data_IF_211417500560
#
_entry.id   IF_211417500560
#
_cell.length_a   1.000
_cell.length_b   1.000
_cell.length_c   1.000
_cell.angle_alpha   90.00
_cell.angle_beta   90.00
_cell.angle_gamma   90.00
#
_symmetry.space_group_name_H-M   'P 1'
#
loop_
_entity.id
_entity.type
_entity.pdbx_description
1 polymer ?
#
# COMPACT_ATOMS: atom_id res chain seq x y z
N UNK A 1 -21.47 -11.50 31.73
CA UNK A 1 -21.70 -12.27 31.86
C UNK A 1 -23.47 -12.57 31.13
N UNK A 2 -24.72 -12.17 32.38
CA UNK A 2 -25.65 -11.87 31.56
C UNK A 2 -26.02 -11.64 30.36
N UNK A 3 -25.63 -10.49 29.99
CA UNK A 3 -25.66 -10.56 27.97
C UNK A 3 -24.67 -11.03 27.44
N UNK A 4 -24.09 -12.01 27.66
CA UNK A 4 -23.59 -13.01 27.02
C UNK A 4 -24.25 -14.26 27.03
N UNK A 5 -25.18 -14.64 28.24
CA UNK A 5 -25.61 -16.08 28.10
C UNK A 5 -27.11 -15.62 27.57
N UNK A 6 -27.83 -14.35 27.84
CA UNK A 6 -28.91 -14.13 27.08
C UNK A 6 -29.21 -14.23 25.39
N UNK A 7 -27.90 -13.71 25.04
CA UNK A 7 -27.52 -13.84 23.57
C UNK A 7 -26.87 -15.36 22.60
N UNK A 8 -27.73 -15.40 21.59
CA UNK A 8 -27.36 -16.39 20.63
C UNK A 8 -27.00 -16.18 19.47
N UNK A 9 -26.00 -17.31 18.93
CA UNK A 9 -25.54 -17.39 17.39
C UNK A 9 -24.75 -16.12 16.79
N UNK A 10 -25.13 -15.23 16.38
CA UNK A 10 -24.72 -14.09 15.90
C UNK A 10 -24.73 -12.77 16.65
N UNK A 11 -25.73 -12.87 17.16
CA UNK A 11 -25.72 -11.88 18.66
C UNK A 11 -24.47 -12.03 18.90
N UNK A 12 -24.48 -13.19 20.03
CA UNK A 12 -23.18 -13.33 20.88
C UNK A 12 -21.87 -13.04 20.13
N UNK A 13 -21.63 -13.29 19.09
CA UNK A 13 -20.59 -13.06 17.98
C UNK A 13 -20.52 -11.47 17.91
N UNK A 14 -21.58 -10.66 17.79
CA UNK A 14 -21.19 -9.17 17.60
C UNK A 14 -21.11 -8.79 18.87
N UNK A 15 -21.79 -9.01 19.71
CA UNK A 15 -21.38 -8.68 21.23
C UNK A 15 -19.50 -8.68 21.72
N UNK A 16 -19.05 -10.11 21.42
CA UNK A 16 -17.88 -10.20 21.55
C UNK A 16 -16.93 -9.73 20.81
N UNK A 17 -17.46 -9.05 19.64
CA UNK A 17 -16.57 -7.93 18.80
C UNK A 17 -16.66 -6.81 19.25
N UNK A 18 -17.36 -5.91 19.54
CA UNK A 18 -18.15 -5.07 20.46
C UNK A 18 -16.63 -5.33 21.66
N UNK A 19 -16.52 -6.30 22.70
CA UNK A 19 -15.77 -5.93 23.89
C UNK A 19 -14.35 -6.70 23.50
N UNK A 20 -13.98 -6.60 22.22
CA UNK A 20 -12.52 -6.59 21.83
C UNK A 20 -12.68 -5.97 21.09
N UNK A 21 -13.17 -4.99 20.69
CA UNK A 21 -12.83 -3.64 19.87
C UNK A 21 -12.55 -4.30 18.28
N UNK A 22 -12.75 -5.35 17.80
CA UNK A 22 -12.24 -5.91 16.86
C UNK A 22 -13.55 -5.89 16.13
N UNK A 23 -13.80 -5.19 15.06
CA UNK A 23 -15.23 -4.77 14.48
C UNK A 23 -14.82 -5.69 13.20
N UNK A 24 -14.06 -6.70 12.98
CA UNK A 24 -13.56 -7.12 11.27
C UNK A 24 -14.78 -8.30 11.21
N UNK A 25 -15.99 -7.14 10.56
CA UNK A 25 -17.15 -8.56 10.44
C UNK A 25 -17.20 -9.55 8.97
N UNK A 26 -15.75 -9.18 8.67
CA UNK A 26 -15.74 -9.56 7.06
C UNK A 26 -15.97 -9.04 5.72
N UNK A 27 -16.75 -8.28 6.29
CA UNK A 27 -17.22 -6.93 5.31
C UNK A 27 -16.70 -6.28 4.44
N UNK A 28 -16.43 -6.47 3.43
CA UNK A 28 -15.38 -4.87 2.74
C UNK A 28 -16.24 -4.04 2.58
N UNK A 29 -15.66 -2.45 2.52
CA UNK A 29 -16.50 -1.17 2.19
C UNK A 29 -16.93 -1.39 0.57
N UNK A 30 -16.05 -1.92 -0.29
CA UNK A 30 -16.84 -2.13 -1.49
C UNK A 30 -18.25 -3.44 -1.53
N UNK A 31 -18.42 -3.84 -0.19
CA UNK A 31 -19.88 -4.78 -0.20
C UNK A 31 -21.02 -4.04 0.00
N UNK A 32 -20.16 -3.36 1.29
CA UNK A 32 -21.09 -2.13 1.45
C UNK A 32 -21.55 -1.00 0.53
N UNK A 33 -20.90 -0.51 0.01
CA UNK A 33 -21.19 0.55 -1.20
C UNK A 33 -21.94 -0.11 -2.54
N UNK A 34 -21.99 -1.83 -2.91
CA UNK A 34 -22.72 -2.42 -3.55
C UNK A 34 -23.99 -2.35 -2.82
N UNK A 35 -24.21 -3.04 -1.87
CA UNK A 35 -25.55 -2.87 -1.26
C UNK A 35 -26.19 -1.56 -0.54
N UNK A 36 -25.46 -0.84 -0.66
CA UNK A 36 -26.12 0.66 -0.93
C UNK A 36 -26.83 0.87 -1.84
N UNK A 37 -25.76 0.85 -2.79
CA UNK A 37 -26.14 1.31 -4.63
C UNK A 37 -27.05 0.51 -5.24
N UNK A 38 -27.42 -0.76 -4.14
CA UNK A 38 -28.90 -1.66 -5.14
C UNK A 38 -30.06 -1.24 -4.24
N UNK A 39 -30.04 -0.99 -3.34
CA UNK A 39 -31.33 -0.24 -2.42
C UNK A 39 -31.84 0.89 -2.73
N UNK A 40 -30.52 2.00 -2.94
CA UNK A 40 -30.82 3.54 -3.63
C UNK A 40 -30.85 3.64 -5.04
N UNK A 41 -30.47 2.69 -5.96
CA UNK A 41 -30.85 2.38 -7.10
C UNK A 41 -29.86 3.47 -7.88
N UNK A 42 -28.66 4.19 -7.31
CA UNK A 42 -27.41 4.84 -7.35
C UNK A 42 -26.35 3.98 -8.11
N UNK A 43 -25.52 4.61 -8.90
CA UNK A 43 -23.70 4.11 -8.96
C UNK A 43 -23.25 3.90 -8.08
N UNK A 44 -22.44 2.76 -7.82
CA UNK A 44 -21.42 2.37 -6.97
C UNK A 44 -20.92 3.55 -7.00
N UNK A 45 -20.25 3.83 -8.11
CA UNK A 45 -19.41 5.20 -7.59
C UNK A 45 -19.93 6.78 -6.83
N UNK A 46 -20.91 6.78 -6.81
CA UNK A 46 -21.64 8.15 -6.26
C UNK A 46 -22.00 7.43 -4.88
N UNK A 47 -22.12 6.20 -4.45
CA UNK A 47 -22.28 5.71 -3.48
C UNK A 47 -20.86 5.42 -2.99
N UNK A 48 -19.72 5.13 -3.29
CA UNK A 48 -18.61 5.59 -2.65
C UNK A 48 -17.89 6.52 -2.44
N UNK A 49 -19.05 7.77 -2.98
CA UNK A 49 -17.94 9.18 -2.94
C UNK A 49 -18.78 9.83 -1.97
N UNK A 50 -19.82 9.17 -1.46
CA UNK A 50 -21.01 9.59 -0.70
C UNK A 50 -20.45 8.92 0.93
N UNK A 51 -20.02 7.99 0.47
CA UNK A 51 -19.31 7.16 2.07
C UNK A 51 -17.84 7.74 2.30
N UNK A 52 -17.22 8.77 1.79
CA UNK A 52 -16.12 9.59 2.40
C UNK A 52 -16.13 10.37 2.64
N UNK A 53 -15.44 10.86 3.39
CA UNK A 53 -15.39 12.13 4.34
C UNK A 53 -15.45 12.57 6.00
N UNK A 54 -15.51 13.09 6.05
CA UNK A 54 -15.11 13.21 8.13
C UNK A 54 -16.80 13.10 8.56
N UNK A 55 -17.19 12.27 8.30
CA UNK A 55 -18.73 11.61 8.67
C UNK A 55 -19.05 11.23 9.80
N UNK A 56 -19.70 10.95 11.17
CA UNK A 56 -20.05 10.38 12.00
C UNK A 56 -21.47 9.39 12.22
N UNK A 57 -21.75 8.41 12.66
CA UNK A 57 -22.57 7.87 12.69
C UNK A 57 -23.79 9.00 13.85
N UNK A 58 -23.69 9.48 14.17
CA UNK A 58 -24.30 9.98 15.59
C UNK A 58 -24.92 11.86 14.41
N UNK A 59 -23.91 12.31 14.16
CA UNK A 59 -24.17 13.75 13.80
C UNK A 59 -24.93 13.70 12.24
N UNK A 60 -24.73 12.69 11.64
CA UNK A 60 -25.16 12.06 10.29
C UNK A 60 -26.56 11.53 9.72
N UNK A 61 -27.51 11.70 9.41
CA UNK A 61 -28.60 11.01 8.80
C UNK A 61 -28.55 10.47 7.63
N UNK A 62 -29.09 9.15 7.63
CA UNK A 62 -29.35 8.72 5.95
C UNK A 62 -29.43 9.66 4.93
N UNK A 63 -30.64 10.49 5.15
CA UNK A 63 -31.09 11.38 4.27
C UNK A 63 -29.96 12.47 3.97
N UNK A 64 -29.14 12.54 4.45
CA UNK A 64 -27.93 13.77 4.33
C UNK A 64 -26.91 13.20 3.67
N UNK A 65 -25.99 11.64 4.67
CA UNK A 65 -25.69 11.42 3.57
C UNK A 65 -25.49 10.52 1.99
N UNK A 66 -26.88 9.68 2.33
CA UNK A 66 -26.91 9.01 1.11
C UNK A 66 -28.23 9.45 0.00
N UNK A 67 -29.00 10.29 0.60
CA UNK A 67 -30.24 11.03 -0.26
C UNK A 67 -30.12 12.33 -0.75
N UNK A 68 -29.15 12.90 0.03
CA UNK A 68 -29.21 14.35 -0.57
C UNK A 68 -28.71 14.60 -1.75
N UNK A 69 -29.57 15.61 -2.24
CA UNK A 69 -29.07 15.76 -4.03
C UNK A 69 -27.76 17.06 -4.17
N UNK A 70 -27.50 17.51 -2.94
CA UNK A 70 -26.04 17.99 -3.07
C UNK A 70 -24.78 17.55 -2.29
N UNK A 71 -23.95 16.95 -2.24
CA UNK A 71 -23.24 16.48 -1.50
C UNK A 71 -22.05 17.62 -1.22
N UNK A 72 -22.59 18.32 -1.06
CA UNK A 72 -21.76 20.13 -1.10
C UNK A 72 -21.29 20.33 0.73
N UNK A 73 -22.09 19.82 1.63
CA UNK A 73 -21.34 20.19 2.95
C UNK A 73 -20.14 20.09 3.67
N UNK A 74 -19.12 19.17 2.96
CA UNK A 74 -18.24 18.50 3.31
C UNK A 74 -17.36 18.73 2.70
N UNK A 75 -16.79 19.92 2.54
CA UNK A 75 -15.42 20.64 2.15
C UNK A 75 -14.17 19.79 1.85
N UNK A 76 -14.04 18.67 2.75
CA UNK A 76 -12.77 18.23 2.88
C UNK A 76 -12.89 16.83 2.45
N UNK A 77 -14.07 16.55 1.52
CA UNK A 77 -14.47 14.88 0.91
C UNK A 77 -13.28 15.11 -0.24
N UNK A 78 -12.79 13.78 -0.05
CA UNK A 78 -11.80 13.15 -1.46
C UNK A 78 -12.49 12.53 -2.17
N UNK A 79 -12.19 12.13 -3.30
CA UNK A 79 -12.83 11.83 -4.43
C UNK A 79 -12.33 9.99 -4.51
N UNK A 80 -12.66 9.23 -4.72
CA UNK A 80 -12.76 7.85 -4.59
C UNK A 80 -11.35 6.99 -5.62
N UNK A 81 -10.23 7.01 -5.05
CA UNK A 81 -9.58 6.82 -5.51
C UNK A 81 -8.91 5.51 -6.57
N UNK A 82 -8.51 5.50 -7.55
CA UNK A 82 -8.31 4.90 -8.81
C UNK A 82 -7.36 3.76 -8.48
N UNK A 83 -7.63 2.40 -8.66
CA UNK A 83 -6.56 1.53 -7.83
C UNK A 83 -5.87 0.88 -9.66
N UNK A 84 -4.39 0.82 -9.61
CA UNK A 84 -3.93 0.22 -10.89
C UNK A 84 -3.90 -1.93 -10.59
N UNK A 85 -4.34 -1.70 -11.92
CA UNK A 85 -3.79 -3.37 -11.80
C UNK A 85 -2.40 -4.25 -12.04
N UNK A 86 -2.17 -5.07 -11.38
CA UNK A 86 -0.81 -5.46 -11.68
C UNK A 86 -0.83 -6.15 -13.13
N UNK A 87 1.14 -5.58 -13.72
CA UNK A 87 0.96 -5.84 -15.80
C UNK A 87 1.13 -7.62 -15.02
N UNK A 88 0.74 -8.07 -15.67
CA UNK A 88 0.81 -10.03 -15.71
C UNK A 88 1.24 -10.04 -17.27
N UNK A 89 2.33 -10.94 -18.00
CA UNK A 89 3.53 -11.10 -18.86
C UNK A 89 4.28 -10.36 -18.89
N UNK A 90 3.29 -10.29 -20.16
CA UNK A 90 4.45 -9.38 -21.56
C UNK A 90 3.54 -7.97 -21.87
N UNK A 91 4.04 -7.05 -21.08
CA UNK A 91 3.30 -5.67 -21.13
C UNK A 91 2.61 -5.57 -22.50
N UNK A 92 3.88 -6.02 -23.64
CA UNK A 92 3.14 -5.39 -25.15
C UNK A 92 1.83 -5.95 -25.38
N UNK A 93 0.91 -6.77 -24.73
CA UNK A 93 -0.39 -7.31 -24.37
C UNK A 93 -1.38 -5.86 -24.41
N UNK A 94 -0.79 -4.84 -23.84
CA UNK A 94 -1.46 -3.58 -23.33
C UNK A 94 -2.03 -3.07 -24.99
N UNK A 95 -1.05 -3.47 -25.85
CA UNK A 95 -1.42 -2.90 -27.13
C UNK A 95 -0.19 -1.70 -27.54
N UNK A 96 -0.17 -1.03 -28.63
CA UNK A 96 0.50 0.43 -29.03
C UNK A 96 1.56 1.23 -28.16
N UNK A 97 2.59 1.17 -27.62
CA UNK A 97 2.98 2.05 -26.67
C UNK A 97 2.87 3.40 -26.46
N UNK A 98 2.63 4.30 -27.81
CA UNK A 98 2.22 5.86 -27.74
C UNK A 98 0.62 5.80 -27.06
N UNK A 99 -0.52 4.91 -27.15
CA UNK A 99 -1.22 4.96 -26.27
C UNK A 99 -1.05 5.06 -24.46
N UNK A 100 -0.14 4.39 -24.41
CA UNK A 100 0.43 4.88 -23.11
C UNK A 100 1.53 6.20 -22.43
N UNK A 101 1.44 6.62 -21.00
CA UNK A 101 2.04 7.46 -20.53
C UNK A 101 2.42 6.42 -19.82
N UNK A 102 3.72 6.31 -18.87
CA UNK A 102 4.87 5.83 -18.01
C UNK A 102 5.31 7.15 -16.96
N UNK A 103 5.32 6.49 -16.00
CA UNK A 103 5.64 7.15 -14.69
C UNK A 103 6.15 6.24 -13.52
N UNK A 104 7.41 7.00 -12.79
CA UNK A 104 8.00 6.09 -11.43
C UNK A 104 6.75 5.48 -10.93
N UNK A 105 6.86 4.24 -10.19
CA UNK A 105 5.89 3.92 -8.82
C UNK A 105 6.73 4.14 -7.61
N UNK A 106 6.35 5.65 -7.40
CA UNK A 106 6.79 5.76 -5.96
C UNK A 106 6.71 5.13 -4.73
N UNK A 107 7.56 5.16 -4.06
CA UNK A 107 7.19 3.90 -2.46
C UNK A 107 6.83 5.76 -1.49
N UNK A 108 5.80 5.66 -1.10
CA UNK A 108 5.05 7.09 -0.47
C UNK A 108 4.48 6.46 0.23
N UNK A 109 3.19 7.62 0.28
CA UNK A 109 1.90 7.68 0.63
C UNK A 109 0.90 8.35 -0.23
N UNK A 110 0.11 7.20 -0.74
CA UNK A 110 -0.76 8.38 -2.52
C UNK A 110 -1.47 9.05 -1.43
N UNK A 111 -1.97 10.00 -1.57
CA UNK A 111 -2.87 11.09 -1.12
C UNK A 111 -3.52 11.66 -1.87
N UNK A 112 -4.14 12.83 -1.52
CA UNK A 112 -5.20 13.55 -2.40
C UNK A 112 -5.11 14.94 -1.36
N UNK A 113 -4.71 16.05 -1.92
CA UNK A 113 -4.59 17.23 -1.30
C UNK A 113 -5.82 17.81 -2.11
N UNK A 114 -6.92 18.94 -0.94
CA UNK A 114 -7.73 19.20 -1.69
C UNK A 114 -7.84 20.86 -1.12
N UNK A 115 -7.91 21.35 -2.14
CA UNK A 115 -8.55 23.12 -1.63
C UNK A 115 -9.99 23.50 -2.05
N UNK A 116 -10.55 23.83 -1.14
CA UNK A 116 -11.87 24.21 -0.67
C UNK A 116 -12.23 24.91 0.14
N UNK A 117 -12.94 26.12 0.32
CA UNK A 117 -14.01 27.26 1.09
C UNK A 117 -12.29 27.42 1.93
N UNK A 118 -11.46 27.90 1.10
CA UNK A 118 -10.34 28.78 1.61
C UNK A 118 -9.42 27.91 2.68
N UNK A 119 -9.89 26.69 2.63
CA UNK A 119 -8.95 25.68 3.45
C UNK A 119 -8.09 24.51 2.48
N UNK A 120 -7.54 23.80 3.35
CA UNK A 120 -6.84 22.72 2.74
C UNK A 120 -6.74 21.34 3.68
N UNK A 121 -7.43 20.34 2.77
CA UNK A 121 -7.07 19.16 3.43
C UNK A 121 -6.24 18.16 2.80
N UNK A 122 -5.68 17.01 3.38
CA UNK A 122 -5.16 15.63 3.08
C UNK A 122 -5.40 14.57 3.57
N UNK A 123 -5.98 13.68 2.68
CA UNK A 123 -6.71 12.42 2.69
C UNK A 123 -5.04 11.21 2.31
N UNK A 124 -5.24 10.19 3.09
CA UNK A 124 -4.44 9.11 2.68
C UNK A 124 -5.31 8.39 1.74
N UNK A 125 -4.76 7.04 1.04
CA UNK A 125 -5.78 6.59 0.33
C UNK A 125 -6.64 5.37 1.38
N UNK A 126 -6.10 4.91 2.19
CA UNK A 126 -6.63 4.74 3.58
C UNK A 126 -7.71 5.27 3.88
N UNK A 127 -8.34 6.36 3.60
CA UNK A 127 -9.46 7.42 4.19
C UNK A 127 -9.42 7.69 5.38
N UNK A 128 -7.63 8.00 5.43
CA UNK A 128 -7.95 8.70 6.86
C UNK A 128 -7.50 10.26 6.48
N UNK A 129 -7.82 11.27 7.32
CA UNK A 129 -7.46 12.85 7.02
C UNK A 129 -6.20 12.72 7.77
N UNK A 130 -5.05 13.21 7.23
CA UNK A 130 -4.09 13.31 7.59
C UNK A 130 -3.16 14.68 7.72
N UNK A 131 -3.49 15.76 7.36
CA UNK A 131 -3.90 16.90 7.43
C UNK A 131 -2.81 17.87 8.49
N UNK A 132 -2.60 17.44 9.47
CA UNK A 132 -2.44 17.97 10.48
C UNK A 132 -0.79 17.25 10.73
N UNK A 133 -0.38 15.87 10.38
CA UNK A 133 0.57 15.35 9.81
C UNK A 133 1.66 15.78 8.70
N UNK A 134 1.29 16.66 7.65
CA UNK A 134 1.80 17.41 6.97
C UNK A 134 1.11 18.99 6.82
N UNK A 135 2.23 19.58 7.93
CA UNK A 135 1.80 21.15 7.52
C UNK A 135 2.91 21.99 6.51
N UNK A 136 3.25 21.42 6.22
CA UNK A 136 4.10 22.03 5.05
C UNK A 136 3.02 22.30 3.42
N UNK A 137 2.40 21.21 3.50
CA UNK A 137 1.31 21.52 2.42
C UNK A 137 0.40 22.90 2.23
N UNK A 138 0.05 23.16 3.85
CA UNK A 138 -0.65 24.80 4.79
C UNK A 138 0.16 25.79 2.78
N UNK A 139 1.23 26.11 2.48
CA UNK A 139 1.37 26.79 2.25
C UNK A 139 0.94 27.09 0.45
N UNK A 140 0.49 25.95 0.10
CA UNK A 140 -0.34 25.31 -1.26
C UNK A 140 -1.75 25.85 -1.13
N UNK A 141 -2.21 26.45 -0.28
CA UNK A 141 -3.43 27.26 -0.02
C UNK A 141 -3.45 28.39 -0.89
N UNK A 142 -2.31 29.20 -0.61
CA UNK A 142 -2.26 30.42 -0.78
C UNK A 142 -2.09 30.80 -2.81
N UNK A 143 -1.35 30.01 -3.31
CA UNK A 143 -1.25 29.34 -4.80
C UNK A 143 -2.16 29.13 -6.05
N UNK A 144 -2.34 27.93 -5.38
CA UNK A 144 -3.38 26.80 -6.06
C UNK A 144 -4.80 27.26 -6.14
N UNK A 145 -5.63 28.13 -7.29
CA UNK A 145 -6.79 27.95 -7.19
C UNK A 145 -8.07 27.51 -6.26
N UNK A 146 -8.71 28.04 -5.86
CA UNK A 146 -9.82 27.51 -5.15
C UNK A 146 -10.60 26.32 -5.68
N UNK A 147 -11.16 25.42 -5.23
CA UNK A 147 -11.52 23.91 -6.20
C UNK A 147 -10.56 23.59 -6.82
N UNK A 148 -9.70 23.14 -6.39
CA UNK A 148 -8.44 22.30 -6.67
C UNK A 148 -7.90 21.10 -6.27
N UNK A 149 -8.17 19.62 -6.68
CA UNK A 149 -7.68 18.67 -5.93
C UNK A 149 -7.02 17.93 -6.46
N UNK A 150 -5.60 17.57 -6.21
CA UNK A 150 -4.61 16.84 -6.48
C UNK A 150 -4.60 15.06 -6.12
N UNK A 151 -4.43 14.36 -6.93
CA UNK A 151 -4.28 13.34 -6.36
C UNK A 151 -1.98 12.96 -6.95
N UNK A 152 -1.65 12.47 -5.91
CA UNK A 152 -0.10 12.19 -5.92
C UNK A 152 0.44 11.29 -5.25
N UNK A 153 1.65 11.24 -4.63
CA UNK A 153 2.07 10.15 -3.73
C UNK A 153 3.25 11.54 -2.75
N UNK A 154 3.16 11.51 -1.53
CA UNK A 154 3.27 12.15 -0.51
C UNK A 154 4.87 11.17 -0.40
N UNK A 155 6.15 11.93 -0.61
CA UNK A 155 7.23 11.40 -0.24
C UNK A 155 7.90 12.34 1.18
N UNK A 156 8.85 11.20 1.72
CA UNK A 156 9.89 12.16 2.20
C UNK A 156 11.03 12.52 1.37
N UNK A 157 11.42 14.23 1.45
CA UNK A 157 12.16 14.75 0.34
C UNK A 157 13.12 15.45 0.94
N UNK A 158 14.96 15.38 1.02
CA UNK A 158 15.71 15.83 1.35
C UNK A 158 16.63 16.41 0.24
N UNK A 159 17.49 17.43 0.17
CA UNK A 159 18.68 17.52 -1.29
C UNK A 159 18.31 16.88 -2.49
N UNK A 160 17.16 17.88 -2.82
CA UNK A 160 16.86 17.48 -4.26
C UNK A 160 16.35 16.17 -4.62
N UNK A 161 16.15 14.97 -3.43
CA UNK A 161 15.88 13.69 -3.76
C UNK A 161 14.74 13.15 -3.10
N UNK A 162 13.99 11.52 -3.35
CA UNK A 162 13.12 11.25 -2.14
C UNK A 162 14.47 10.22 -0.89
N UNK A 163 14.00 10.29 -0.25
CA UNK A 163 14.07 9.63 1.23
C UNK A 163 13.59 8.43 1.30
N UNK A 164 14.08 7.49 1.25
CA UNK A 164 13.60 5.66 1.81
C UNK A 164 12.23 5.79 2.32
N UNK A 165 11.37 5.20 2.11
CA UNK A 165 9.58 5.07 3.05
C UNK A 165 10.01 5.04 4.20
N UNK A 166 10.58 4.14 4.55
CA UNK A 166 11.13 4.37 6.39
C UNK A 166 11.07 5.41 7.49
N UNK A 167 11.83 6.44 6.43
CA UNK A 167 12.30 7.72 7.22
C UNK A 167 10.65 8.78 6.83
N UNK A 168 9.68 8.68 5.98
CA UNK A 168 8.56 8.82 6.13
C UNK A 168 6.97 8.23 6.85
N UNK A 169 7.99 6.65 7.30
CA UNK A 169 6.64 5.85 7.71
C UNK A 169 6.85 6.36 9.19
N UNK A 170 7.95 7.06 9.80
CA UNK A 170 8.20 7.36 11.05
C UNK A 170 6.93 8.57 11.87
N UNK A 171 6.28 9.49 10.64
CA UNK A 171 5.17 10.28 10.77
C UNK A 171 4.07 9.96 10.62
N UNK A 172 3.91 8.65 9.84
CA UNK A 172 2.04 8.34 10.10
C UNK A 172 1.73 7.53 11.14
N UNK A 173 2.38 7.00 12.07
CA UNK A 173 1.64 6.40 13.17
C UNK A 173 1.62 7.58 14.56
N UNK A 174 1.77 8.83 14.35
CA UNK A 174 2.27 10.01 15.09
C UNK A 174 0.82 10.52 15.16
N UNK A 175 -0.15 10.96 16.00
CA UNK A 175 -1.11 12.06 16.67
C UNK A 175 -0.47 13.25 16.30
N UNK A 176 0.72 13.69 16.67
CA UNK A 176 1.37 15.39 16.13
C UNK A 176 2.75 14.97 16.20
N UNK A 177 3.10 15.73 15.16
CA UNK A 177 4.34 15.52 14.32
C UNK A 177 5.15 16.62 15.03
N UNK A 178 6.35 16.36 15.39
CA UNK A 178 6.91 17.79 15.77
C UNK A 178 7.84 18.34 15.51
N UNK A 179 8.91 19.24 15.14
CA UNK A 179 9.64 20.12 14.47
C UNK A 179 10.80 19.35 13.80
N UNK A 180 11.28 18.96 14.92
CA UNK A 180 12.25 17.63 14.95
C UNK A 180 12.12 16.42 13.91
N UNK A 181 10.60 15.58 13.55
CA UNK A 181 10.04 14.68 12.91
C UNK A 181 10.28 15.38 11.68
N UNK A 182 9.64 17.01 11.45
CA UNK A 182 9.29 17.52 10.49
C UNK A 182 10.54 17.87 9.40
N UNK A 183 11.78 18.61 10.46
CA UNK A 183 13.04 18.30 9.99
C UNK A 183 13.73 17.32 9.52
N UNK A 184 13.54 15.96 10.34
CA UNK A 184 13.58 14.75 9.66
C UNK A 184 13.22 13.82 8.71
N UNK A 185 12.23 14.37 8.29
CA UNK A 185 11.30 13.71 6.87
C UNK A 185 10.22 14.90 6.70
N UNK A 186 11.00 15.96 6.04
CA UNK A 186 10.06 16.92 5.22
C UNK A 186 9.51 16.13 4.00
N UNK A 187 8.38 16.58 3.92
CA UNK A 187 7.62 15.92 2.89
C UNK A 187 7.24 16.89 1.55
N UNK A 188 6.94 16.29 0.88
CA UNK A 188 6.60 17.07 -0.70
C UNK A 188 5.48 15.83 -0.93
N UNK A 189 4.52 16.47 -2.12
CA UNK A 189 3.56 15.51 -2.86
C UNK A 189 4.04 15.66 -4.51
N UNK A 190 4.06 14.40 -4.76
CA UNK A 190 4.57 13.90 -6.45
C UNK A 190 3.40 13.81 -7.08
N UNK A 191 2.62 15.14 -7.32
CA UNK A 191 1.43 15.23 -8.48
C UNK A 191 1.54 14.10 -9.60
N UNK A 192 0.72 13.32 -9.72
CA UNK A 192 0.28 12.58 -11.05
C UNK A 192 -0.59 12.76 -11.76
N UNK A 193 -1.91 13.50 -10.96
CA UNK A 193 -3.47 13.68 -11.75
C UNK A 193 -3.93 14.74 -11.41
N UNK A 194 -4.97 15.58 -11.60
CA UNK A 194 -5.87 16.67 -11.29
C UNK A 194 -7.31 16.18 -11.35
N UNK A 195 -7.76 16.67 -10.53
CA UNK A 195 -9.41 15.57 -10.16
C UNK A 195 -10.55 16.50 -10.31
N UNK A 196 -9.93 18.46 -9.60
CA UNK A 196 -10.75 18.80 -10.17
C UNK A 196 -10.14 20.11 -10.25
N UNK A 197 -10.44 21.05 -10.96
CA UNK A 197 -10.02 22.65 -11.47
C UNK A 197 -11.22 23.64 -11.24
N UNK A 198 -10.93 24.84 -10.62
CA UNK A 198 -11.69 25.40 -10.05
C UNK A 198 -12.93 25.33 -9.68
N UNK A 199 -13.29 24.57 -8.81
CA UNK A 199 -14.51 23.83 -8.74
C UNK A 199 -14.85 22.92 -9.27
N UNK A 200 -14.55 22.19 -10.86
CA UNK A 200 -14.94 22.23 -12.10
C UNK A 200 -14.29 20.11 -11.60
N UNK A 201 -15.53 19.42 -11.13
CA UNK A 201 -14.68 17.81 -11.22
C UNK A 201 -14.53 17.92 -12.70
N UNK A 202 -13.18 17.03 -13.24
CA UNK A 202 -12.91 16.63 -14.34
C UNK A 202 -11.99 15.42 -14.49
N UNK A 203 -12.74 14.55 -13.61
CA UNK A 203 -12.01 12.94 -13.83
C UNK A 203 -12.90 12.46 -15.02
N UNK A 204 -14.02 12.88 -15.74
CA UNK A 204 -14.52 12.09 -16.80
C UNK A 204 -13.50 12.89 -18.21
N UNK A 205 -12.47 13.99 -18.17
CA UNK A 205 -11.93 13.72 -19.35
C UNK A 205 -10.35 12.94 -19.21
N UNK A 206 -10.07 12.85 -20.24
CA UNK A 206 -8.48 11.68 -20.98
C UNK A 206 -7.84 12.08 -19.98
N UNK A 207 -7.12 11.10 -19.33
CA UNK A 207 -6.01 11.54 -18.89
C UNK A 207 -4.71 12.55 -19.25
N UNK A 208 -4.02 12.34 -20.38
CA UNK A 208 -3.38 13.39 -21.26
C UNK A 208 -4.30 14.87 -21.16
N UNK A 209 -5.60 15.15 -20.90
CA UNK A 209 -6.13 16.41 -20.80
C UNK A 209 -5.81 16.95 -19.55
N UNK A 210 -6.20 15.84 -18.21
CA UNK A 210 -6.30 16.41 -17.04
C UNK A 210 -4.48 16.41 -16.62
N UNK A 211 -3.63 15.44 -17.59
CA UNK A 211 -2.20 15.91 -16.87
C UNK A 211 -1.83 17.26 -17.56
N UNK A 212 -1.75 17.23 -19.05
CA UNK A 212 -1.73 18.64 -19.40
C UNK A 212 -1.91 19.95 -18.55
N UNK A 213 -3.18 20.11 -18.11
CA UNK A 213 -3.27 20.82 -16.80
C UNK A 213 -2.59 21.12 -15.72
N UNK A 214 -2.17 19.73 -15.13
CA UNK A 214 -1.64 19.87 -13.73
C UNK A 214 -0.22 20.08 -14.52
N UNK A 215 0.44 20.07 -15.64
CA UNK A 215 1.55 20.31 -15.96
C UNK A 215 1.82 21.52 -16.05
N UNK A 216 0.91 22.17 -17.15
CA UNK A 216 0.98 23.81 -16.52
C UNK A 216 0.72 24.54 -15.43
N UNK A 217 0.01 23.98 -14.23
CA UNK A 217 -0.09 24.07 -13.09
C UNK A 217 1.09 24.08 -12.23
N UNK A 218 1.07 23.25 -12.39
CA UNK A 218 2.79 22.87 -11.78
C UNK A 218 4.10 24.16 -12.17
N UNK A 219 4.04 24.41 -13.43
CA UNK A 219 5.11 25.49 -14.06
C UNK A 219 4.78 26.46 -13.72
N UNK A 220 3.67 26.62 -13.45
CA UNK A 220 3.57 28.21 -13.10
C UNK A 220 3.67 28.44 -11.50
N UNK A 221 3.78 27.16 -10.69
CA UNK A 221 3.84 27.23 -9.21
C UNK A 221 5.98 27.47 -8.81
N UNK A 222 5.98 28.46 -7.66
CA UNK A 222 7.34 28.66 -7.32
C UNK A 222 8.13 27.43 -6.73
N UNK A 223 9.41 27.41 -7.24
CA UNK A 223 9.95 25.84 -7.01
C UNK A 223 10.13 25.12 -5.26
N UNK A 224 9.60 26.49 -4.32
CA UNK A 224 9.77 26.10 -3.22
C UNK A 224 8.61 25.50 -2.28
N UNK A 225 7.71 25.26 -3.23
CA UNK A 225 6.83 24.59 -2.62
C UNK A 225 6.59 22.94 -2.58
N UNK A 226 6.25 22.76 -1.65
CA UNK A 226 6.22 20.84 -1.49
C UNK A 226 5.39 20.27 -2.30
N UNK A 227 5.36 20.77 -3.70
CA UNK A 227 4.39 20.22 -4.78
C UNK A 227 5.66 19.85 -5.71
N UNK A 228 5.75 18.74 -6.20
CA UNK A 228 6.19 18.39 -7.44
C UNK A 228 5.77 17.96 -8.63
N UNK A 229 5.75 17.98 -9.70
CA UNK A 229 4.97 17.04 -11.29
C UNK A 229 6.20 15.78 -11.13
N UNK A 230 5.22 14.94 -10.95
CA UNK A 230 5.68 12.79 -11.48
C UNK A 230 6.18 13.69 -12.24
N UNK A 231 7.68 12.82 -12.98
CA UNK A 231 8.40 12.84 -14.04
C UNK A 231 7.10 11.61 -15.20
N UNK A 232 7.01 12.11 -16.09
CA UNK A 232 6.46 11.39 -17.35
C UNK A 232 8.22 10.80 -18.03
N UNK A 233 8.31 9.77 -18.30
CA UNK A 233 9.20 8.50 -18.56
C UNK A 233 8.94 8.83 -19.91
N UNK A 234 9.97 9.14 -20.78
CA UNK A 234 9.33 8.67 -22.53
C UNK A 234 9.90 7.37 -23.03
N UNK A 235 9.86 6.76 -23.66
CA UNK A 235 9.45 5.39 -24.04
C UNK A 235 8.98 5.35 -25.71
N UNK A 236 9.67 4.34 -26.62
CA UNK A 236 9.13 4.44 -27.75
C UNK A 236 8.81 2.52 -27.95
N UNK A 237 9.04 1.97 -27.28
CA UNK A 237 8.95 0.64 -27.34
C UNK A 237 8.60 0.08 -26.01
N UNK A 238 8.24 -1.15 -25.38
CA UNK A 238 7.47 -2.07 -24.57
C UNK A 238 9.44 -2.40 -23.93
N UNK A 239 10.07 -2.86 -24.76
CA UNK A 239 11.31 -3.24 -24.00
C UNK A 239 12.09 -1.98 -23.78
N UNK A 240 12.41 -0.75 -24.26
CA UNK A 240 12.66 0.69 -23.87
C UNK A 240 12.08 0.77 -22.40
N UNK A 241 10.36 -0.06 -22.13
CA UNK A 241 9.96 0.71 -20.91
C UNK A 241 10.59 -0.06 -20.27
N UNK A 242 10.70 -1.64 -20.00
CA UNK A 242 11.55 -2.50 -19.33
C UNK A 242 12.72 -2.29 -18.94
N UNK A 243 14.19 -1.56 -19.66
CA UNK A 243 14.93 -0.88 -19.21
C UNK A 243 14.83 0.05 -18.32
N UNK A 244 13.95 1.19 -18.36
CA UNK A 244 13.59 1.99 -17.79
C UNK A 244 13.02 1.51 -16.20
N UNK A 245 12.59 0.47 -16.12
CA UNK A 245 11.84 -0.20 -15.21
C UNK A 245 12.69 -0.81 -14.21
N UNK A 246 13.82 -1.38 -15.25
CA UNK A 246 15.17 -2.00 -14.36
C UNK A 246 15.68 -1.06 -13.17
N UNK A 247 16.20 -0.04 -13.45
CA UNK A 247 16.73 0.98 -13.00
C UNK A 247 15.58 1.90 -11.95
N UNK A 248 14.43 1.20 -11.73
CA UNK A 248 13.43 2.25 -10.77
C UNK A 248 14.39 2.24 -9.15
N UNK A 249 14.52 1.08 -8.77
CA UNK A 249 15.43 1.32 -7.33
C UNK A 249 16.03 2.49 -7.25
N UNK A 250 17.19 2.87 -8.25
CA UNK A 250 17.82 3.55 -8.23
C UNK A 250 17.51 5.17 -8.02
N UNK A 251 16.00 5.02 -8.67
CA UNK A 251 15.07 6.47 -8.24
C UNK A 251 14.02 6.58 -7.20
N UNK A 252 14.38 5.61 -6.06
CA UNK A 252 13.96 5.24 -5.36
C UNK A 252 12.24 4.74 -5.27
N UNK A 253 12.22 3.96 -6.29
CA UNK A 253 10.87 3.58 -7.00
C UNK A 253 10.65 2.29 -6.98
N UNK A 254 9.38 1.59 -6.89
CA UNK A 254 8.86 0.07 -6.74
C UNK A 254 9.21 -0.24 -8.02
N UNK A 255 8.98 0.64 -9.54
CA UNK A 255 8.78 0.24 -10.69
C UNK A 255 8.11 1.49 -11.59
N UNK A 256 6.97 0.73 -12.42
CA UNK A 256 6.80 1.82 -13.29
C UNK A 256 4.86 1.93 -12.86
N UNK A 257 4.27 3.28 -13.12
CA UNK A 257 2.79 3.19 -13.07
C UNK A 257 2.67 3.23 -14.94
N UNK A 258 1.90 2.48 -15.32
CA UNK A 258 1.20 3.25 -16.87
C UNK A 258 -0.09 3.08 -16.72
N UNK A 259 -0.25 4.24 -18.03
CA UNK A 259 -1.47 4.48 -17.70
C UNK A 259 -2.05 5.26 -19.12
N UNK A 260 -3.59 4.43 -19.45
CA UNK A 260 -3.95 5.17 -21.08
C UNK A 260 -3.98 6.59 -20.69
N UNK A 261 -4.01 7.09 -21.77
CA UNK A 261 -3.67 8.81 -22.08
C UNK A 261 -5.25 9.09 -22.50
N UNK A 262 -6.28 8.00 -22.83
CA UNK A 262 -7.74 8.36 -22.97
C UNK A 262 -8.48 7.88 -21.71
N UNK A 263 -7.60 7.35 -20.85
CA UNK A 263 -8.70 6.60 -20.08
C UNK A 263 -9.25 8.17 -18.74
N UNK A 264 -10.21 8.21 -18.49
CA UNK A 264 -11.06 8.59 -17.09
C UNK A 264 -10.56 8.52 -15.92
N UNK A 265 -10.71 8.90 -14.80
CA UNK A 265 -10.54 8.46 -13.52
C UNK A 265 -11.30 7.48 -13.01
N UNK A 266 -11.04 6.51 -12.63
CA UNK A 266 -12.06 5.76 -12.81
C UNK A 266 -12.31 5.62 -10.57
N UNK A 267 -13.69 4.63 -10.06
CA UNK A 267 -13.64 4.25 -8.96
C UNK A 267 -13.03 2.80 -8.69
N UNK A 268 -11.84 2.73 -7.94
CA UNK A 268 -11.90 1.72 -7.14
C UNK A 268 -10.46 1.04 -8.60
N UNK A 269 -10.48 -0.67 -8.19
CA UNK A 269 -9.72 -0.99 -9.35
C UNK A 269 -11.12 -1.79 -10.82
N UNK A 270 -10.49 -1.13 -11.48
CA UNK A 270 -10.57 -1.19 -13.09
C UNK A 270 -9.71 -1.92 -14.04
N UNK A 271 -9.88 -2.81 -14.72
CA UNK A 271 -8.95 -3.64 -15.61
C UNK A 271 -9.04 -2.34 -16.81
N UNK A 272 -7.91 -2.22 -17.62
CA UNK A 272 -7.80 -1.67 -18.91
C UNK A 272 -6.90 -0.28 -18.68
N UNK A 273 -7.27 0.33 -18.05
CA UNK A 273 -6.79 1.71 -18.08
C UNK A 273 -5.49 1.95 -17.13
N UNK A 274 -5.44 1.75 -16.26
CA UNK A 274 -4.33 1.64 -15.11
C UNK A 274 -3.19 0.63 -14.89
N UNK A 275 -1.98 0.31 -15.13
CA UNK A 275 -0.99 -0.63 -14.45
C UNK A 275 -0.09 -0.47 -13.95
N UNK A 276 0.18 -1.05 -12.81
CA UNK A 276 1.35 -1.35 -12.03
C UNK A 276 2.49 -2.16 -12.55
N UNK A 277 3.38 -1.70 -13.09
CA UNK A 277 4.88 -3.50 -13.14
C UNK A 277 5.59 -2.52 -12.54
N UNK A 278 5.70 -3.47 -11.40
CA UNK A 278 6.55 -3.39 -10.40
C UNK A 278 8.28 -4.20 -10.51
N UNK A 279 9.07 -3.89 -9.99
CA UNK A 279 9.94 -4.47 -9.98
C UNK A 279 9.85 -6.72 -9.57
N UNK A 280 10.98 -6.79 -10.05
CA UNK A 280 10.78 -8.12 -9.04
C UNK A 280 11.52 -8.32 -7.73
N UNK A 281 10.46 -9.04 -6.95
CA UNK A 281 11.10 -8.70 -5.60
C UNK A 281 12.34 -9.38 -4.95
N UNK A 282 13.46 -8.87 -4.09
CA UNK A 282 14.06 -9.43 -3.62
C UNK A 282 14.20 -10.91 -3.15
N UNK A 283 14.96 -11.56 -3.42
CA UNK A 283 15.06 -12.82 -2.82
C UNK A 283 16.18 -13.80 -1.82
N UNK A 284 15.68 -14.49 -1.17
CA UNK A 284 17.10 -15.33 -0.47
C UNK A 284 16.43 -16.52 0.13
N UNK A 285 17.20 -17.27 -0.07
CA UNK A 285 17.08 -18.91 0.31
C UNK A 285 17.52 -19.03 2.11
N UNK A 286 16.28 -19.57 2.53
CA UNK A 286 16.42 -19.39 4.07
C UNK A 286 16.07 -20.60 4.91
N UNK A 287 16.50 -20.99 5.72
CA UNK A 287 15.85 -22.79 6.69
C UNK A 287 14.99 -22.29 7.55
N UNK A 288 13.60 -23.08 7.41
CA UNK A 288 12.43 -22.98 8.40
C UNK A 288 12.88 -23.31 9.76
N UNK A 289 13.02 -22.48 10.93
CA UNK A 289 13.20 -23.13 12.09
C UNK A 289 12.42 -23.09 12.91
N UNK A 290 11.15 -22.43 13.12
CA UNK A 290 9.90 -22.13 13.57
C UNK A 290 8.79 -22.02 12.82
N UNK A 291 7.39 -22.69 13.57
CA UNK A 291 6.29 -22.82 12.60
C UNK A 291 5.06 -22.50 13.64
N UNK A 292 4.12 -21.61 13.76
CA UNK A 292 3.34 -21.04 14.74
C UNK A 292 1.70 -21.60 13.55
N UNK A 293 1.08 -22.08 14.70
CA UNK A 293 -0.20 -22.81 14.17
C UNK A 293 -0.93 -21.15 13.71
N UNK A 294 -2.05 -20.88 12.47
CA UNK A 294 -2.72 -20.43 12.13
C UNK A 294 -3.88 -20.25 12.80
N UNK A 295 -4.78 -19.05 12.31
CA UNK A 295 -5.92 -18.59 13.18
C UNK A 295 -7.40 -18.95 12.23
N UNK A 296 -8.17 -19.04 12.97
CA UNK A 296 -9.96 -18.89 11.92
C UNK A 296 -9.61 -20.14 11.26
N UNK A 297 -10.72 -20.43 9.79
CA UNK A 297 -10.27 -21.49 9.44
C UNK A 297 -9.03 -21.93 9.29
N UNK A 298 -7.91 -21.57 9.08
CA UNK A 298 -6.31 -22.26 9.46
C UNK A 298 -5.54 -22.88 10.70
N UNK A 299 -6.96 -22.57 11.47
CA UNK A 299 -6.47 -23.07 13.33
C UNK A 299 -5.60 -24.26 12.89
N UNK A 300 -6.19 -25.70 12.17
CA UNK A 300 -5.42 -26.44 12.26
C UNK A 300 -4.47 -26.62 11.04
N UNK A 301 -3.44 -25.84 10.92
CA UNK A 301 -2.73 -25.69 9.67
C UNK A 301 -1.66 -24.68 10.76
N UNK A 302 -0.17 -25.05 10.39
CA UNK A 302 0.85 -24.30 10.43
C UNK A 302 1.03 -23.27 9.21
N UNK A 303 0.85 -22.06 9.54
CA UNK A 303 0.91 -21.06 8.28
C UNK A 303 1.89 -19.49 8.80
N UNK A 304 2.48 -19.60 9.67
CA UNK A 304 3.34 -18.42 9.94
C UNK A 304 4.86 -19.33 10.38
N UNK A 305 5.77 -18.93 9.85
CA UNK A 305 7.03 -19.06 9.75
C UNK A 305 8.50 -18.52 10.07
N UNK A 306 9.00 -19.11 10.83
CA UNK A 306 10.19 -18.23 11.28
C UNK A 306 11.51 -18.97 10.18
N UNK A 307 12.16 -18.05 9.74
CA UNK A 307 13.32 -18.01 9.03
C UNK A 307 14.54 -17.99 9.11
N UNK A 308 15.17 -18.49 8.93
CA UNK A 308 16.64 -17.87 9.11
C UNK A 308 17.85 -18.38 8.50
N UNK A 309 19.23 -17.81 8.46
CA UNK A 309 20.59 -17.60 7.61
C UNK A 309 21.24 -17.80 8.50
N UNK A 310 22.63 -18.53 7.72
CA UNK A 310 23.70 -19.07 8.55
C UNK A 310 24.72 -17.97 8.81
N UNK A 311 25.42 -18.20 10.31
CA UNK A 311 26.52 -17.65 10.52
C UNK A 311 27.45 -18.11 11.08
N UNK A 312 28.10 -18.53 10.59
CA UNK A 312 29.21 -19.86 10.86
C UNK A 312 28.36 -20.86 10.60
N UNK A 313 28.13 -21.51 11.87
CA UNK A 313 27.49 -22.71 11.99
C UNK A 313 25.98 -22.62 13.27
N UNK A 314 25.84 -21.18 12.88
CA UNK A 314 24.60 -20.80 13.66
C UNK A 314 23.53 -20.36 12.93
N UNK A 315 22.03 -20.79 13.03
CA UNK A 315 21.00 -20.17 12.10
C UNK A 315 20.71 -19.01 13.03
N UNK A 316 20.74 -17.61 12.32
CA UNK A 316 20.33 -16.49 12.80
C UNK A 316 18.98 -16.05 12.13
N UNK A 317 18.02 -16.09 12.98
CA UNK A 317 16.34 -15.56 12.67
C UNK A 317 16.49 -14.24 12.22
N UNK A 318 15.82 -14.05 10.30
CA UNK A 318 15.65 -12.63 10.48
C UNK A 318 14.37 -12.40 9.65
N UNK A 319 13.46 -13.13 9.59
CA UNK A 319 12.23 -12.71 8.34
C UNK A 319 11.01 -13.95 9.47
N UNK A 320 9.84 -13.81 9.36
CA UNK A 320 8.60 -14.26 9.34
C UNK A 320 7.78 -14.31 7.90
N UNK A 321 7.61 -15.22 7.78
CA UNK A 321 6.36 -15.01 6.38
C UNK A 321 5.37 -15.97 6.64
N UNK A 322 4.15 -15.57 6.24
CA UNK A 322 2.79 -16.13 6.29
C UNK A 322 2.16 -16.52 5.41
N UNK A 323 2.28 -16.13 4.18
CA UNK A 323 1.70 -16.23 2.79
C UNK A 323 2.44 -16.39 1.53
N UNK A 324 2.05 -17.20 0.64
CA UNK A 324 2.99 -17.24 -0.96
C UNK A 324 2.95 -19.01 -1.27
N UNK A 325 2.65 -19.82 -0.24
CA UNK A 325 2.36 -21.00 -0.57
C UNK A 325 0.98 -21.14 -0.67
N UNK A 326 0.63 -22.62 -1.66
CA UNK A 326 -0.44 -23.40 -1.72
C UNK A 326 -1.45 -23.94 -0.77
N UNK A 327 -2.25 -24.45 -0.82
CA UNK A 327 -3.20 -24.74 0.27
C UNK A 327 -2.72 -26.30 0.28
N UNK A 328 -2.17 -27.05 -0.59
CA UNK A 328 -1.53 -28.43 -0.69
C UNK A 328 -0.29 -28.16 -0.16
N UNK A 329 0.80 -27.22 -0.49
CA UNK A 329 2.37 -27.29 0.56
C UNK A 329 2.05 -26.80 1.82
N UNK A 330 1.08 -26.24 2.46
CA UNK A 330 0.44 -25.78 3.97
C UNK A 330 0.42 -26.89 5.20
N UNK A 331 -0.60 -28.42 3.93
CA UNK A 331 -1.14 -29.52 4.67
C UNK A 331 0.29 -30.47 4.72
N UNK A 332 0.92 -30.27 3.21
CA UNK A 332 2.12 -30.96 3.87
C UNK A 332 3.10 -30.72 5.00
N UNK A 333 3.42 -29.44 4.76
CA UNK A 333 4.36 -28.68 5.86
C UNK A 333 3.54 -29.09 7.72
N UNK A 334 2.48 -28.95 7.13
CA UNK A 334 1.90 -29.18 8.51
C UNK A 334 2.04 -30.23 9.12
N UNK A 335 1.90 -31.47 8.38
CA UNK A 335 2.08 -32.87 8.21
C UNK A 335 3.81 -33.45 8.87
N UNK A 336 4.40 -32.40 8.20
CA UNK A 336 6.34 -32.77 8.40
C UNK A 336 6.20 -32.18 9.87
N UNK A 337 5.91 -30.49 10.01
CA UNK A 337 6.01 -29.83 11.49
C UNK A 337 5.49 -30.85 12.77
N UNK A 338 4.33 -31.28 12.98
CA UNK A 338 3.77 -32.37 13.70
C UNK A 338 4.54 -33.24 14.38
N UNK A 339 5.57 -33.93 12.50
CA UNK A 339 6.53 -35.34 12.87
C UNK A 339 7.58 -34.66 13.50
N UNK A 340 8.41 -33.49 13.55
CA UNK A 340 9.96 -32.97 13.41
C UNK A 340 9.35 -31.39 14.54
N UNK A 341 8.93 -31.61 15.28
CA UNK A 341 8.58 -30.68 16.23
C UNK A 341 9.76 -31.14 17.63
N UNK A 342 10.94 -30.12 17.67
CA UNK A 342 12.20 -30.21 18.61
C UNK A 342 11.56 -29.83 20.15
N UNK A 343 10.82 -28.87 20.19
CA UNK A 343 10.12 -27.99 21.61
C UNK A 343 9.05 -27.03 21.08
N UNK A 344 8.16 -27.17 21.93
CA UNK A 344 7.14 -26.56 21.92
C UNK A 344 7.13 -25.46 22.89
N UNK A 345 6.42 -23.85 22.08
CA UNK A 345 6.52 -22.61 23.14
C UNK A 345 5.39 -21.58 22.65
N UNK A 346 3.93 -22.44 23.48
CA UNK A 346 2.34 -22.22 23.34
C UNK A 346 2.50 -22.47 21.96
N UNK A 347 1.94 -21.60 21.08
CA UNK A 347 1.47 -21.83 19.64
C UNK A 347 2.67 -21.91 18.65
N UNK A 348 3.50 -21.83 18.71
CA UNK A 348 5.32 -22.01 18.42
C UNK A 348 5.83 -23.12 18.44
N UNK A 349 6.64 -23.88 17.40
CA UNK A 349 6.83 -25.25 17.48
C UNK A 349 8.53 -24.65 16.57
N UNK A 350 9.56 -25.01 17.51
CA UNK A 350 10.76 -25.15 17.00
C UNK A 350 11.02 -26.50 16.55
N UNK A 351 11.38 -26.55 15.23
CA UNK A 351 11.27 -27.46 14.38
C UNK A 351 13.08 -28.25 13.75
N UNK A 352 13.35 -29.16 13.46
CA UNK A 352 14.39 -29.82 12.89
C UNK A 352 14.68 -28.76 11.42
N UNK A 353 16.06 -27.92 11.70
CA UNK A 353 15.95 -27.11 10.32
C UNK A 353 16.47 -28.07 9.09
N UNK A 354 15.41 -28.21 8.42
CA UNK A 354 15.67 -29.06 7.75
C UNK A 354 15.09 -28.74 5.78
N UNK A 355 13.92 -27.82 5.75
CA UNK A 355 13.72 -27.44 4.60
C UNK A 355 13.70 -26.03 4.50
N UNK A 356 14.47 -25.66 3.24
CA UNK A 356 14.55 -24.40 2.48
C UNK A 356 13.89 -23.95 1.89
N UNK A 357 13.48 -22.51 2.34
CA UNK A 357 12.54 -21.78 1.13
C UNK A 357 13.11 -20.41 0.45
N UNK A 358 12.93 -19.98 -0.44
CA UNK A 358 13.15 -18.90 -0.91
C UNK A 358 12.27 -17.61 -0.62
N UNK A 359 12.28 -16.35 0.13
CA UNK A 359 11.50 -15.58 0.87
C UNK A 359 11.96 -14.64 0.05
N UNK A 360 10.94 -14.01 -0.55
CA UNK A 360 10.65 -13.13 -1.43
C UNK A 360 9.93 -12.06 -0.37
N UNK A 361 10.87 -10.25 -1.13
CA UNK A 361 10.37 -9.54 0.19
C UNK A 361 10.34 -8.29 -0.92
N UNK A 362 10.01 -6.91 -0.73
CA UNK A 362 9.61 -5.64 -1.83
C UNK A 362 11.08 -4.41 -1.20
N UNK A 363 11.47 -4.81 0.65
CA UNK A 363 12.63 -4.11 0.82
C UNK A 363 12.92 -4.80 1.97
N UNK A 364 14.23 -4.03 2.38
CA UNK A 364 15.31 -4.50 3.22
C UNK A 364 15.46 -3.27 3.64
N UNK A 365 15.88 -3.26 5.16
CA UNK A 365 16.60 -2.13 6.18
C UNK A 365 17.18 -2.45 7.62
N UNK A 366 17.70 -1.36 8.10
CA UNK A 366 18.42 -1.75 9.21
C UNK A 366 17.65 -2.07 10.55
N UNK A 367 17.58 -3.04 11.50
CA UNK A 367 16.68 -3.25 12.32
C UNK A 367 17.71 -3.31 13.58
N UNK A 368 17.28 -2.58 14.69
CA UNK A 368 17.96 -3.06 16.39
C UNK A 368 17.16 -4.01 16.46
N UNK A 369 16.10 -4.60 16.80
CA UNK A 369 15.29 -5.06 17.77
C UNK A 369 15.21 -6.80 16.51
N UNK A 370 16.24 -7.09 15.84
CA UNK A 370 16.45 -8.13 14.77
C UNK A 370 17.90 -8.86 15.10
N UNK A 371 17.69 -10.04 15.70
CA UNK A 371 19.10 -10.57 16.04
C UNK A 371 20.32 -10.59 14.88
N UNK A 372 19.51 -10.59 13.35
CA UNK A 372 20.11 -10.37 12.14
C UNK A 372 20.34 -8.77 12.13
N UNK A 373 19.98 -7.99 12.63
CA UNK A 373 20.46 -6.25 12.29
C UNK A 373 19.38 -6.22 11.49
N UNK A 374 18.73 -7.09 10.34
CA UNK A 374 17.86 -7.01 8.92
C UNK A 374 16.53 -6.59 9.89
N UNK A 375 15.53 -6.26 9.18
CA UNK A 375 13.99 -6.51 8.48
C UNK A 375 13.70 -6.04 7.58
N UNK A 376 12.75 -7.26 6.78
CA UNK A 376 12.00 -6.94 5.57
C UNK A 376 10.65 -6.81 5.13
N UNK A 377 11.00 -6.09 4.29
CA UNK A 377 9.18 -5.40 3.59
C UNK A 377 8.58 -6.60 3.33
N UNK A 378 7.69 -6.83 3.82
CA UNK A 378 6.63 -7.57 3.07
C UNK A 378 6.97 -9.16 2.59
N UNK A 379 7.32 -9.66 3.73
CA UNK A 379 8.32 -10.98 3.39
C UNK A 379 6.87 -12.15 3.35
N UNK A 380 7.41 -13.09 1.98
CA UNK A 380 6.31 -14.63 1.86
C UNK A 380 7.06 -14.76 1.22
N UNK A 381 6.92 -16.49 1.19
CA UNK A 381 7.49 -17.77 0.51
C UNK A 381 7.02 -17.41 -0.92
N UNK A 382 7.81 -17.62 -1.40
CA UNK A 382 8.22 -17.46 -3.09
C UNK A 382 7.60 -19.18 -3.73
N UNK A 383 8.79 -19.69 -3.11
CA UNK A 383 9.02 -21.19 -2.81
C UNK A 383 9.31 -21.69 -2.36
N UNK A 384 9.33 -22.95 -1.92
CA UNK A 384 9.93 -24.49 -1.30
C UNK A 384 11.01 -24.89 -1.97
N UNK A 385 12.09 -25.14 -1.55
CA UNK A 385 12.96 -25.71 -2.18
C UNK A 385 13.27 -26.48 -2.19
N UNK A 386 13.13 -27.54 -2.76
CA UNK A 386 12.88 -29.08 -1.88
C UNK A 386 14.32 -29.46 -3.17
N UNK A 387 14.67 -28.51 -3.41
CA UNK A 387 16.02 -29.22 -4.83
C UNK A 387 16.95 -28.86 -3.26
N UNK A 388 17.32 -28.09 -2.54
CA UNK A 388 18.02 -27.70 -1.69
C UNK A 388 18.29 -28.27 -0.25
N UNK A 389 19.52 -28.48 0.57
CA UNK A 389 19.95 -29.21 1.46
C UNK A 389 19.82 -27.67 2.08
N UNK A 390 19.76 -27.55 3.94
CA UNK A 390 19.62 -26.70 4.30
C UNK A 390 21.50 -25.61 4.39
N UNK A 391 22.13 -26.49 3.96
CA UNK A 391 23.70 -25.95 3.94
C UNK A 391 23.79 -24.95 2.69
N UNK A 392 22.86 -24.99 1.48
CA UNK A 392 23.09 -24.22 0.26
C UNK A 392 21.62 -23.13 0.78
N UNK A 393 21.57 -22.73 1.53
CA UNK A 393 20.80 -21.63 1.94
C UNK A 393 21.77 -20.23 2.47
N UNK A 394 21.11 -19.20 2.04
CA UNK A 394 22.13 -18.45 2.17
C UNK A 394 22.90 -17.66 3.43
N UNK A 395 23.66 -17.21 4.07
CA UNK A 395 23.88 -16.40 4.98
C UNK A 395 23.62 -15.19 5.70
N UNK A 396 24.17 -14.89 6.41
CA UNK A 396 24.10 -13.04 7.22
C UNK A 396 24.48 -12.43 6.45
N UNK A 397 25.93 -12.78 5.45
CA UNK A 397 26.86 -11.69 4.71
C UNK A 397 25.73 -11.71 3.54
N UNK A 398 25.09 -12.46 3.07
CA UNK A 398 24.48 -12.00 2.02
C UNK A 398 23.63 -11.50 2.07
N UNK A 399 22.69 -11.70 3.60
CA UNK A 399 21.73 -11.07 3.76
C UNK A 399 22.40 -9.22 3.75
N UNK A 400 23.63 -9.21 4.55
CA UNK A 400 23.56 -7.65 4.71
C UNK A 400 24.33 -6.83 3.44
N UNK A 401 24.81 -7.74 2.12
CA UNK A 401 24.94 -7.13 1.14
C UNK A 401 23.60 -6.78 0.13
N UNK A 402 22.31 -7.51 0.54
CA UNK A 402 21.17 -6.89 -0.07
C UNK A 402 20.92 -5.82 0.88
N UNK A 403 20.74 -5.44 1.95
CA UNK A 403 20.92 -4.28 2.77
C UNK A 403 22.11 -3.15 2.21
N UNK A 404 23.33 -3.45 1.83
CA UNK A 404 23.88 -2.68 1.67
C UNK A 404 23.68 -1.77 0.07
N UNK A 405 23.55 -2.80 -0.55
CA UNK A 405 22.89 -2.26 -2.08
C UNK A 405 21.44 -1.97 -2.12
N UNK A 406 20.43 -2.08 -1.40
CA UNK A 406 19.17 -1.45 -1.23
C UNK A 406 18.54 -1.22 -0.14
N UNK A 407 19.27 -1.16 1.21
CA UNK A 407 18.77 -0.64 2.27
C UNK A 407 18.49 0.57 2.17
#
# INVERSE_FOLDING_TARGET
LEAWDGLHGQDRFVLNKLITGGFRVGVSQKLVVRALARVTKKPDAEIAHRLMGAWHPDDTTWEALIEAEDLGADLSRPYPFFLAHGVEGDPSSLGPPEDWSAEWKWDGIRGQIILRGGSHFVWSRGEELITDRFPEFFPLSKFLPEGTVLDGEILAWKDEAPLPFNVLQTRIGRKTVSKAVLSKAPAILYAYDLLEWQGKDIRDRPFKERRQLLETLCHSLPNDLPLRLSPSLGFESWTALADIRSIARAHHAEGLMIKNRQSRYEVGRKKGAWWKWKLDPLTIDAVMIYAQAGHGRRANLYTDFTFAVWQGNDLVPFAKAYSGLSDAEFRDITAWVRKNTLQRFGPVRQVTPEHVFEIAFEGIHHSTRHKSGVALRFPRMARWRKDKSPQDANTLEDLKDLLNTYG
#
